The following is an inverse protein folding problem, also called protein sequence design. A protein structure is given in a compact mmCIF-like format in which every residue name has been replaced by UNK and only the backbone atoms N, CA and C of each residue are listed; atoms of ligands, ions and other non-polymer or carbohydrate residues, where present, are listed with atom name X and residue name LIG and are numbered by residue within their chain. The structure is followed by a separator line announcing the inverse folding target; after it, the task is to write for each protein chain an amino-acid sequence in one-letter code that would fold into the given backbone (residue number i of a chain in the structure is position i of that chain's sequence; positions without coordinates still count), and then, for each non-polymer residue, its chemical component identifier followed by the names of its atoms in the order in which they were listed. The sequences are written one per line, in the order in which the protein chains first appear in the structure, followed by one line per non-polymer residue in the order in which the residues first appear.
data_IF_213546692169
#
_entry.id   IF_213546692169
#
_cell.length_a   1.000
_cell.length_b   1.000
_cell.length_c   1.000
_cell.angle_alpha   90.00
_cell.angle_beta   90.00
_cell.angle_gamma   90.00
#
_symmetry.space_group_name_H-M   'P 1'
#
loop_
_entity.id
_entity.type
_entity.pdbx_description
1 polymer ?
#
# COMPACT_ATOMS: atom_id res chain seq x y z
N UNK A 1 28.84 -10.14 -18.47
CA UNK A 1 27.69 -10.97 -17.66
C UNK A 1 29.28 -10.81 -16.57
N UNK A 2 29.46 -10.12 -15.52
CA UNK A 2 29.90 -9.80 -14.50
C UNK A 2 28.95 -10.01 -13.10
N UNK A 3 28.90 -11.36 -12.76
CA UNK A 3 29.26 -12.42 -11.34
C UNK A 3 29.70 -11.18 -9.92
N UNK A 4 28.77 -10.28 -9.75
CA UNK A 4 28.75 -10.23 -8.25
C UNK A 4 29.36 -11.54 -7.48
N UNK A 5 30.40 -11.54 -6.74
CA UNK A 5 30.30 -12.74 -5.91
C UNK A 5 30.71 -11.75 -4.37
N UNK A 6 30.09 -11.11 -4.04
CA UNK A 6 30.25 -9.90 -2.44
C UNK A 6 29.41 -11.36 -1.46
N UNK A 7 30.07 -12.11 -1.32
CA UNK A 7 29.22 -12.53 0.52
C UNK A 7 29.08 -11.89 1.06
N UNK A 8 27.85 -11.74 1.39
CA UNK A 8 26.65 -10.83 2.24
C UNK A 8 27.07 -11.52 4.03
N UNK A 9 27.72 -10.78 4.48
CA UNK A 9 27.67 -11.42 5.99
C UNK A 9 26.75 -10.54 6.80
N UNK A 10 26.10 -11.37 7.08
CA UNK A 10 25.14 -11.15 8.07
C UNK A 10 25.77 -11.40 9.72
N UNK A 11 25.93 -10.23 10.31
CA UNK A 11 26.40 -10.32 11.90
C UNK A 11 25.57 -10.55 12.64
N UNK A 12 26.02 -11.51 13.42
CA UNK A 12 24.75 -11.90 14.87
C UNK A 12 25.36 -10.87 15.77
N UNK A 13 23.54 -10.43 16.03
CA UNK A 13 24.00 -9.31 16.98
C UNK A 13 22.82 -8.16 16.68
N UNK A 14 21.64 -8.49 17.01
CA UNK A 14 20.12 -7.75 16.23
C UNK A 14 20.42 -6.27 15.57
N UNK A 15 19.36 -6.25 14.64
CA UNK A 15 18.51 -5.35 14.72
C UNK A 15 18.99 -4.13 13.48
N UNK A 16 19.23 -4.64 12.32
CA UNK A 16 18.85 -3.06 11.21
C UNK A 16 18.30 -3.98 10.05
N UNK A 17 17.01 -3.38 9.86
CA UNK A 17 16.72 -3.95 8.92
C UNK A 17 17.37 -3.42 7.56
N UNK A 18 17.24 -4.11 6.21
CA UNK A 18 17.99 -3.53 5.37
C UNK A 18 17.33 -1.71 5.23
N UNK A 19 18.85 -1.13 4.45
CA UNK A 19 18.15 0.43 4.00
C UNK A 19 16.89 0.09 3.18
N UNK A 20 16.83 -0.88 2.21
CA UNK A 20 15.59 -0.76 0.79
C UNK A 20 14.35 -1.07 1.45
N UNK A 21 14.51 -1.45 3.10
CA UNK A 21 12.98 -2.44 3.67
C UNK A 21 12.68 -1.46 5.23
N UNK A 22 13.53 -0.08 5.26
CA UNK A 22 13.15 1.09 6.09
C UNK A 22 11.60 1.30 6.01
N UNK A 23 10.76 1.15 5.17
CA UNK A 23 9.92 2.14 4.79
C UNK A 23 8.63 1.23 4.74
N UNK A 24 9.14 -0.01 4.94
CA UNK A 24 7.80 -1.61 5.23
C UNK A 24 8.42 -1.66 6.63
N UNK A 25 8.73 -1.07 7.60
CA UNK A 25 9.01 -1.30 9.14
C UNK A 25 7.54 -0.30 9.99
N UNK A 26 7.12 -1.11 10.60
CA UNK A 26 5.77 -0.51 11.30
C UNK A 26 6.42 0.84 12.31
N UNK A 27 6.10 1.88 12.20
CA UNK A 27 6.05 2.89 13.24
C UNK A 27 5.35 2.20 14.87
N UNK A 28 6.44 2.71 15.49
CA UNK A 28 6.49 2.34 17.14
C UNK A 28 6.44 0.76 17.11
N UNK A 29 7.10 0.19 16.13
CA UNK A 29 7.13 -1.04 16.35
C UNK A 29 8.93 -1.73 16.67
N UNK A 30 9.12 -3.03 17.30
CA UNK A 30 10.03 -3.70 17.57
C UNK A 30 11.04 -3.36 16.45
N UNK A 31 11.12 -2.82 15.24
CA UNK A 31 12.02 -2.84 14.34
C UNK A 31 12.29 -1.31 13.88
N UNK A 32 11.31 -0.31 14.73
CA UNK A 32 11.67 0.89 14.56
C UNK A 32 12.44 1.66 15.38
N UNK A 33 12.90 2.63 15.12
CA UNK A 33 13.78 3.19 16.43
C UNK A 33 12.82 4.99 16.37
N UNK A 34 13.37 5.99 17.08
CA UNK A 34 12.81 7.22 17.32
C UNK A 34 13.31 8.00 16.12
N UNK A 35 14.35 7.46 15.51
CA UNK A 35 14.44 8.77 14.39
C UNK A 35 13.90 8.09 12.76
N UNK A 36 13.28 7.02 12.77
CA UNK A 36 12.34 6.74 11.79
C UNK A 36 10.77 6.99 12.05
N UNK A 37 10.95 6.68 13.21
CA UNK A 37 9.40 7.36 13.76
C UNK A 37 8.89 8.58 13.92
N UNK A 38 10.11 9.93 13.84
CA UNK A 38 9.72 11.13 13.77
C UNK A 38 9.71 11.11 11.82
N UNK A 39 10.50 10.24 11.23
CA UNK A 39 10.42 10.23 9.70
C UNK A 39 9.38 10.05 9.37
N UNK A 40 8.51 9.15 9.58
CA UNK A 40 6.95 8.84 9.82
C UNK A 40 6.27 9.58 9.57
N UNK A 41 6.39 10.93 11.09
CA UNK A 41 5.47 11.71 11.66
C UNK A 41 5.97 12.96 10.48
N UNK A 42 6.93 13.32 10.03
CA UNK A 42 7.08 14.13 8.89
C UNK A 42 6.40 13.59 7.91
N UNK A 43 6.91 12.15 7.11
CA UNK A 43 6.04 12.07 5.89
C UNK A 43 4.42 11.91 5.78
N UNK A 44 3.71 11.79 7.47
CA UNK A 44 2.69 11.85 7.21
C UNK A 44 1.78 13.14 7.08
N UNK A 45 2.77 14.46 7.59
CA UNK A 45 2.26 15.66 7.93
C UNK A 45 2.49 16.07 5.86
N UNK A 46 3.96 16.23 5.58
CA UNK A 46 3.71 15.92 3.78
C UNK A 46 2.45 15.48 2.95
N UNK A 47 2.27 14.15 3.64
CA UNK A 47 0.95 13.53 3.06
C UNK A 47 -0.28 14.04 3.34
N UNK A 48 -0.45 14.53 4.17
CA UNK A 48 -2.29 15.39 4.82
C UNK A 48 -1.86 16.38 4.38
N UNK A 49 -0.79 17.16 4.21
CA UNK A 49 -1.30 18.84 3.86
C UNK A 49 -0.86 18.81 2.24
N UNK A 50 -0.60 17.72 1.30
CA UNK A 50 -0.27 18.02 0.24
C UNK A 50 -1.17 17.20 -1.08
N UNK A 51 -1.99 16.15 -0.62
CA UNK A 51 -2.72 15.09 -0.96
C UNK A 51 -4.44 15.63 -0.87
N UNK A 52 -4.82 15.69 -2.21
CA UNK A 52 -6.30 16.41 -2.41
C UNK A 52 -6.87 15.39 -2.76
N UNK A 53 -6.66 14.20 -2.88
CA UNK A 53 -7.25 13.06 -3.38
C UNK A 53 -6.79 11.70 -3.28
N UNK A 54 -7.18 10.86 -3.14
CA UNK A 54 -6.45 9.33 -2.73
C UNK A 54 -6.87 7.78 -2.62
N UNK A 55 -6.35 6.91 -3.52
CA UNK A 55 -6.51 5.43 -3.41
C UNK A 55 -6.41 4.68 -2.33
N UNK A 56 -7.21 4.01 -1.75
CA UNK A 56 -6.71 3.29 -0.17
C UNK A 56 -7.39 2.30 -0.46
N UNK A 57 -7.48 0.74 -1.30
CA UNK A 57 -8.28 -0.65 -1.17
C UNK A 57 -8.53 -1.32 -0.09
N UNK A 58 -8.90 -1.78 0.40
CA UNK A 58 -9.89 -2.34 1.65
C UNK A 58 -9.46 -4.04 1.09
N UNK A 59 -9.52 -4.60 0.18
CA UNK A 59 -9.67 -5.30 -0.50
C UNK A 59 -8.30 -6.23 -1.55
N UNK A 60 -8.30 -7.18 -1.23
CA UNK A 60 -7.21 -7.83 -2.65
C UNK A 60 -7.29 -8.74 -3.90
N UNK A 61 -8.84 -8.99 -3.75
CA UNK A 61 -9.39 -9.85 -4.46
C UNK A 61 -9.41 -9.02 -6.24
N UNK A 62 -9.33 -8.04 -5.99
CA UNK A 62 -8.84 -7.63 -7.22
C UNK A 62 -10.01 -7.51 -8.44
N UNK A 63 -9.09 -6.99 -9.89
CA UNK A 63 -10.07 -7.02 -10.85
C UNK A 63 -9.14 -8.35 -12.27
N UNK A 64 -9.64 -9.50 -12.53
CA UNK A 64 -9.83 -10.36 -12.73
C UNK A 64 -8.34 -10.32 -14.25
N UNK A 65 -7.27 -10.41 -13.79
CA UNK A 65 -5.81 -10.52 -14.44
C UNK A 65 -4.80 -11.44 -14.01
N UNK A 66 -3.86 -11.48 -14.42
CA UNK A 66 -1.93 -11.87 -14.66
C UNK A 66 -2.22 -11.28 -12.54
N UNK A 67 -2.43 -10.57 -12.59
CA UNK A 67 -2.20 -10.29 -11.27
C UNK A 67 -2.41 -10.91 -9.93
N UNK A 68 -4.06 -11.50 -10.16
CA UNK A 68 -4.97 -11.35 -8.82
C UNK A 68 -4.26 -12.57 -8.65
N UNK A 69 -4.02 -13.78 -8.79
CA UNK A 69 -3.13 -14.74 -7.67
C UNK A 69 -2.31 -14.37 -7.38
N UNK A 70 -1.42 -13.90 -7.89
CA UNK A 70 -0.05 -13.48 -6.87
C UNK A 70 -0.82 -12.67 -5.90
N UNK A 71 -1.30 -11.43 -5.76
CA UNK A 71 -2.06 -10.74 -5.26
C UNK A 71 -2.67 -11.71 -3.78
N UNK A 72 -3.45 -12.45 -4.51
CA UNK A 72 -4.41 -13.22 -3.32
C UNK A 72 -3.78 -14.42 -2.48
N UNK A 73 -2.61 -14.68 -3.19
CA UNK A 73 -1.41 -15.15 -2.90
C UNK A 73 -0.77 -14.49 -1.32
N UNK A 74 -0.12 -12.92 -1.79
CA UNK A 74 0.48 -12.60 -0.93
C UNK A 74 -0.37 -12.01 -0.02
N UNK A 75 -1.49 -11.56 -0.49
CA UNK A 75 -2.62 -10.80 0.90
C UNK A 75 -3.12 -12.49 1.31
N UNK A 76 -2.76 -13.73 1.35
CA UNK A 76 -3.23 -14.44 2.30
C UNK A 76 -1.98 -14.98 3.49
N UNK A 77 -0.93 -14.70 2.94
CA UNK A 77 0.02 -15.43 3.59
C UNK A 77 0.84 -14.38 4.34
N UNK A 78 1.01 -13.20 3.72
CA UNK A 78 2.44 -12.33 3.76
C UNK A 78 1.71 -11.85 5.64
N UNK A 79 2.73 -11.77 6.50
CA UNK A 79 2.68 -11.44 7.68
C UNK A 79 2.06 -9.74 8.25
N UNK A 80 0.55 -9.71 8.61
CA UNK A 80 0.35 -8.47 8.98
C UNK A 80 -0.25 -8.33 10.22
N UNK A 81 -1.20 -6.53 10.18
CA UNK A 81 -1.78 -6.34 11.65
C UNK A 81 -3.08 -5.95 11.09
N UNK A 82 -3.13 -6.88 10.13
CA UNK A 82 -4.99 -6.34 9.55
C UNK A 82 -5.33 -7.02 8.27
N UNK A 83 -6.39 -7.66 8.58
CA UNK A 83 -7.37 -8.58 7.41
C UNK A 83 -7.33 -7.35 6.05
N UNK A 84 -7.52 -5.75 6.59
CA UNK A 84 -7.84 -5.12 5.45
C UNK A 84 -6.79 -4.06 4.73
N UNK A 85 -6.69 -5.11 3.39
CA UNK A 85 -5.31 -4.70 2.73
C UNK A 85 -5.64 -4.99 1.27
N UNK A 86 -4.88 -4.04 -0.03
CA UNK A 86 -4.77 -4.86 -1.08
C UNK A 86 -4.13 -5.87 -1.71
N UNK A 87 -3.43 -6.76 -0.90
CA UNK A 87 -2.44 -7.98 -0.68
C UNK A 87 -1.26 -7.72 -0.99
N UNK A 88 -1.15 -6.54 -0.67
CA UNK A 88 0.54 -5.77 -0.46
C UNK A 88 0.59 -4.74 1.12
N UNK A 89 -0.61 -3.75 0.88
CA UNK A 89 -0.02 -2.40 1.79
C UNK A 89 -1.93 -2.27 2.61
N UNK A 90 -1.70 -2.20 3.81
CA UNK A 90 -2.57 -2.65 4.66
C UNK A 90 -3.67 -0.84 4.83
N UNK A 91 -4.73 -0.96 4.67
CA UNK A 91 -5.93 0.32 4.23
C UNK A 91 -5.09 1.29 5.41
N UNK A 92 -4.87 1.03 7.07
CA UNK A 92 -4.57 1.87 7.57
C UNK A 92 -3.33 2.69 7.16
N UNK A 93 -2.09 1.84 6.29
CA UNK A 93 -0.63 2.01 6.13
C UNK A 93 -0.81 3.13 5.35
N UNK A 94 -2.07 2.75 4.32
CA UNK A 94 -2.60 4.06 3.17
C UNK A 94 -2.87 5.13 3.49
N UNK A 95 -3.81 5.00 4.20
CA UNK A 95 -4.89 6.35 4.51
C UNK A 95 -4.04 7.22 5.77
N UNK A 96 -3.25 6.17 6.54
CA UNK A 96 -2.43 7.16 7.72
C UNK A 96 -2.08 8.70 7.56
N UNK A 97 -2.38 9.37 8.34
CA UNK A 97 -2.26 10.90 7.97
C UNK A 97 -3.62 11.67 7.72
N UNK A 98 -4.11 10.70 6.79
CA UNK A 98 -5.57 11.33 6.07
C UNK A 98 -6.93 11.16 7.00
N UNK A 99 -8.11 12.02 6.92
CA UNK A 99 -9.60 11.29 7.88
C UNK A 99 -9.95 10.73 6.65
N UNK A 100 -10.33 9.27 7.87
CA UNK A 100 -10.65 7.90 7.30
C UNK A 100 -12.08 7.78 6.23
N UNK A 101 -12.54 9.11 7.27
CA UNK A 101 -14.27 9.18 7.00
C UNK A 101 -14.70 10.00 5.86
N UNK A 102 -13.45 10.36 5.25
CA UNK A 102 -13.51 11.07 3.88
C UNK A 102 -13.90 10.12 2.91
N UNK A 103 -13.17 8.83 3.29
CA UNK A 103 -13.06 7.49 2.28
C UNK A 103 -14.26 6.67 2.24
N UNK A 104 -14.82 6.98 0.61
CA UNK A 104 -16.23 6.65 0.25
C UNK A 104 -15.64 5.46 -0.67
N UNK A 105 -16.95 4.60 -1.17
CA UNK A 105 -16.66 3.26 -1.90
C UNK A 105 -17.10 3.50 -3.87
N UNK A 106 -17.63 4.45 -3.70
CA UNK A 106 -17.66 5.14 -5.33
C UNK A 106 -16.49 5.13 -5.96
N UNK A 107 -16.36 5.26 -7.39
CA UNK A 107 -14.90 5.84 -8.39
C UNK A 107 -15.38 7.33 -8.24
N UNK A 108 -16.26 7.68 -7.95
CA UNK A 108 -16.86 9.36 -7.84
C UNK A 108 -16.84 10.03 -6.39
N UNK A 109 -16.07 9.00 -5.17
CA UNK A 109 -15.13 9.98 -4.06
C UNK A 109 -13.64 9.78 -4.52
N UNK A 110 -13.76 11.36 -3.89
CA UNK A 110 -12.16 12.30 -4.39
C UNK A 110 -11.12 11.06 -3.39
N UNK A 111 -11.47 11.02 -2.00
CA UNK A 111 -10.85 9.87 -1.16
C UNK A 111 -11.51 8.53 -0.98
N UNK A 112 -11.19 7.15 -2.16
CA UNK A 112 -11.55 6.36 -2.78
C UNK A 112 -10.99 4.95 -2.03
N UNK A 113 -12.24 4.53 -1.51
CA UNK A 113 -11.64 3.17 -0.98
C UNK A 113 -12.47 1.79 -1.91
N UNK A 114 -11.50 1.75 -3.04
CA UNK A 114 -12.62 0.06 -3.72
C UNK A 114 -11.53 -1.14 -2.73
N UNK A 115 -12.45 -1.95 -3.66
CA UNK A 115 -11.74 -3.54 -3.71
C UNK A 115 -10.74 -3.59 -4.53
N UNK A 116 -9.93 -2.91 -4.80
CA UNK A 116 -8.83 -3.33 -5.90
C UNK A 116 -7.87 -3.87 -5.57
N UNK A 117 -6.97 -4.60 -5.86
CA UNK A 117 -5.68 -5.33 -5.40
C UNK A 117 -4.55 -4.49 -5.56
N UNK A 118 -2.91 -4.95 -5.35
CA UNK A 118 -1.94 -3.80 -5.02
C UNK A 118 -2.06 -2.91 -6.71
N UNK A 119 -2.15 -4.06 -7.52
CA UNK A 119 -1.78 -3.95 -8.84
C UNK A 119 -2.61 -3.13 -9.83
N UNK A 120 -4.06 -3.18 -9.70
CA UNK A 120 -5.11 -2.41 -10.02
C UNK A 120 -5.31 -0.83 -9.59
N UNK A 121 -5.04 -0.57 -8.27
CA UNK A 121 -4.10 1.05 -7.98
C UNK A 121 -3.27 1.41 -8.70
N UNK A 122 -2.22 0.44 -9.55
CA UNK A 122 -1.15 1.01 -10.12
C UNK A 122 -1.32 1.05 -11.46
N UNK A 123 -2.71 1.40 -11.88
CA UNK A 123 -3.40 1.31 -13.86
C UNK A 123 -2.86 -0.29 -14.48
N UNK A 124 -2.30 -0.80 -13.78
CA UNK A 124 -1.86 -1.85 -14.38
C UNK A 124 -2.91 -3.25 -14.78
N UNK A 125 -4.97 -2.68 -15.21
CA UNK A 125 -5.77 -3.68 -15.14
C UNK A 125 -6.48 -3.21 -16.62
N UNK A 126 -7.08 -2.16 -15.44
CA UNK A 126 -8.00 -1.13 -16.34
C UNK A 126 -9.34 -1.19 -14.78
N UNK A 127 -10.39 -0.87 -15.89
CA UNK A 127 -11.87 -0.54 -14.84
C UNK A 127 -12.60 -2.13 -15.01
N UNK A 128 -13.36 -2.55 -13.95
CA UNK A 128 -14.48 -3.79 -14.28
C UNK A 128 -15.49 -2.75 -14.59
N UNK A 129 -15.96 -3.62 -15.55
CA UNK A 129 -17.52 -3.45 -15.96
C UNK A 129 -18.60 -3.77 -14.98
N UNK A 130 -18.48 -3.92 -14.14
CA UNK A 130 -19.93 -4.64 -13.19
C UNK A 130 -19.95 -3.79 -12.01
N UNK A 131 -18.71 -3.34 -11.34
CA UNK A 131 -18.59 -3.08 -10.12
C UNK A 131 -18.03 -1.66 -10.07
N UNK A 132 -18.33 -1.09 -9.14
CA UNK A 132 -18.06 0.71 -9.03
C UNK A 132 -16.75 0.97 -8.10
N UNK A 133 -16.77 -0.61 -7.26
CA UNK A 133 -15.87 -0.45 -6.27
C UNK A 133 -14.47 -1.22 -6.95
N UNK A 134 -14.36 -1.43 -8.54
CA UNK A 134 -13.19 -2.34 -9.23
C UNK A 134 -13.31 -0.67 -10.79
N UNK A 135 -13.23 0.52 -10.06
CA UNK A 135 -12.75 1.72 -11.48
C UNK A 135 -11.77 2.43 -11.19
N UNK A 136 -10.69 2.21 -11.10
CA UNK A 136 -9.06 2.85 -10.65
C UNK A 136 -9.28 3.74 -12.00
N UNK A 137 -9.49 3.61 -13.32
CA UNK A 137 -9.26 4.35 -14.44
C UNK A 137 -10.52 5.51 -14.51
N UNK A 138 -11.78 5.00 -14.19
CA UNK A 138 -12.64 6.21 -14.05
C UNK A 138 -12.42 7.29 -12.72
N UNK A 139 -12.04 6.63 -11.77
CA UNK A 139 -11.81 7.06 -10.65
C UNK A 139 -10.64 8.52 -10.81
N UNK A 140 -9.55 8.30 -11.40
CA UNK A 140 -8.78 9.42 -12.16
C UNK A 140 -9.58 10.20 -13.27
N UNK A 141 -9.97 9.54 -14.22
CA UNK A 141 -10.70 10.55 -15.12
C UNK A 141 -11.58 11.41 -14.36
N UNK A 142 -12.36 11.34 -12.93
CA UNK A 142 -13.39 11.63 -12.39
C UNK A 142 -12.75 12.85 -11.50
N UNK A 143 -11.42 13.04 -11.71
CA UNK A 143 -9.91 13.86 -10.68
C UNK A 143 -10.18 14.69 -11.46
N UNK A 144 -9.32 14.78 -12.70
CA UNK A 144 -8.87 15.47 -13.71
C UNK A 144 -10.42 16.35 -14.34
#
# INVERSE_FOLDING_TARGET
MALATGKCSFGEGATQVPISRLSLVYQDEKNSNDELNAAYVVAQEAYRGNVSAGMCSNDYDGIFSKYQAPLILGGTFLPRKSSVHDGLVEYQSCSIGLDQSLFGTSYKDTFYKPRLNHADKGFLTGDSLFKDSKKPMKWFECLL
#
